data_IF_436946976533
#
_entry.id   IF_436946976533
#
_cell.length_a   1.000
_cell.length_b   1.000
_cell.length_c   1.000
_cell.angle_alpha   90.00
_cell.angle_beta   90.00
_cell.angle_gamma   90.00
#
_symmetry.space_group_name_H-M   'P 1'
#
loop_
_entity.id
_entity.type
_entity.pdbx_description
1 polymer ?
#
# COMPACT_ATOMS: atom_id res chain seq x y z
N UNK A 1 -7.61 1.69 -23.44
CA UNK A 1 -6.44 2.40 -23.96
C UNK A 1 -5.83 2.94 -21.98
N UNK A 2 -4.43 2.58 -21.63
CA UNK A 2 -4.22 2.68 -20.09
C UNK A 2 -3.66 4.13 -20.22
N UNK A 3 -3.76 5.13 -19.37
CA UNK A 3 -3.21 6.56 -19.28
C UNK A 3 -1.98 6.33 -18.89
N UNK A 4 -1.31 7.39 -19.52
CA UNK A 4 -0.02 7.48 -19.62
C UNK A 4 0.56 7.02 -18.11
N UNK A 5 -0.22 7.65 -16.97
CA UNK A 5 0.19 7.15 -15.55
C UNK A 5 0.60 5.44 -15.79
N UNK A 6 -0.59 5.13 -15.99
CA UNK A 6 -0.86 3.21 -16.07
C UNK A 6 0.58 2.63 -16.53
N UNK A 7 1.63 3.44 -17.73
CA UNK A 7 2.78 2.54 -18.19
C UNK A 7 3.86 3.08 -17.52
N UNK A 8 3.49 4.07 -16.07
CA UNK A 8 4.80 4.01 -15.16
C UNK A 8 5.07 2.91 -14.66
N UNK A 9 6.33 2.48 -14.43
CA UNK A 9 6.79 1.11 -13.56
C UNK A 9 6.15 1.22 -12.13
N UNK A 10 6.53 2.50 -11.74
CA UNK A 10 5.26 2.25 -10.29
C UNK A 10 3.86 2.25 -10.37
N UNK A 11 3.41 2.09 -11.67
CA UNK A 11 1.92 1.85 -11.95
C UNK A 11 1.83 0.40 -12.07
N UNK A 12 2.58 -0.61 -12.37
CA UNK A 12 2.63 -1.51 -12.10
C UNK A 12 1.83 -2.34 -10.80
N UNK A 13 0.66 -3.05 -10.76
CA UNK A 13 0.01 -4.04 -10.13
C UNK A 13 -0.47 -4.08 -8.99
N UNK A 14 -0.75 -2.98 -8.23
CA UNK A 14 -1.41 -2.47 -6.67
C UNK A 14 -2.62 -3.02 -7.23
N UNK A 15 -3.33 -3.27 -6.55
CA UNK A 15 -5.10 -3.06 -6.01
C UNK A 15 -5.40 -2.44 -4.70
N UNK A 16 -5.33 -1.04 -4.68
CA UNK A 16 -5.34 -0.26 -3.91
C UNK A 16 -6.36 0.04 -2.91
N UNK A 17 -6.55 -0.38 -1.70
CA UNK A 17 -8.24 -0.40 -0.45
C UNK A 17 -7.84 0.44 0.53
N UNK A 18 -8.80 1.09 0.87
CA UNK A 18 -8.53 1.99 1.93
C UNK A 18 -9.98 1.49 2.59
N UNK A 19 -10.36 2.71 3.60
CA UNK A 19 -12.02 3.04 4.41
C UNK A 19 -13.52 2.59 3.74
N UNK A 20 -13.26 2.93 2.37
CA UNK A 20 -14.23 3.11 1.09
C UNK A 20 -14.46 1.85 0.46
N UNK A 21 -13.51 1.32 -0.20
CA UNK A 21 -13.62 0.48 -1.12
C UNK A 21 -12.54 -1.21 -0.65
N UNK A 22 -12.17 -1.28 0.67
CA UNK A 22 -11.93 -2.75 1.35
C UNK A 22 -12.58 -4.07 0.53
N UNK A 23 -13.96 -3.98 0.81
CA UNK A 23 -14.34 -5.26 0.97
C UNK A 23 -14.50 -5.48 -0.70
N UNK A 24 -14.58 -4.54 -1.50
CA UNK A 24 -14.85 -4.81 -2.96
C UNK A 24 -13.37 -5.58 -3.43
N UNK A 25 -12.34 -4.49 -3.26
CA UNK A 25 -11.15 -4.39 -3.34
C UNK A 25 -10.83 -6.01 -2.72
N UNK A 26 -10.93 -6.44 -1.59
CA UNK A 26 -10.58 -8.21 -1.62
C UNK A 26 -11.60 -8.90 -2.05
N UNK A 27 -12.95 -8.82 -2.84
CA UNK A 27 -13.61 -9.77 -3.51
C UNK A 27 -12.81 -9.59 -5.06
N UNK A 28 -12.20 -8.69 -5.52
CA UNK A 28 -11.59 -8.46 -7.05
C UNK A 28 -10.46 -8.90 -6.77
N UNK A 29 -9.85 -8.94 -5.50
CA UNK A 29 -7.93 -9.41 -5.46
C UNK A 29 -8.31 -10.96 -5.27
N UNK A 30 -9.38 -11.79 -4.73
CA UNK A 30 -9.84 -12.46 -4.42
C UNK A 30 -10.64 -13.62 -5.82
N UNK A 31 -10.64 -12.79 -7.09
CA UNK A 31 -11.05 -13.43 -8.30
C UNK A 31 -10.17 -13.24 -8.99
N UNK A 32 -9.05 -12.57 -9.25
CA UNK A 32 -7.78 -12.78 -9.65
C UNK A 32 -6.61 -12.91 -8.99
N UNK A 33 -6.09 -14.45 -8.22
CA UNK A 33 -5.32 -14.91 -7.90
C UNK A 33 -3.67 -14.11 -8.27
N UNK A 34 -2.79 -13.55 -7.76
CA UNK A 34 -1.47 -13.96 -8.98
C UNK A 34 -1.26 -12.49 -9.91
N UNK A 35 -2.66 -12.31 -9.90
CA UNK A 35 -2.29 -10.34 -11.18
C UNK A 35 -2.21 -9.47 -10.62
N UNK A 36 -2.67 -9.33 -9.21
CA UNK A 36 -2.81 -8.30 -8.24
C UNK A 36 -1.69 -8.43 -6.72
N UNK A 37 -0.83 -7.17 -6.39
CA UNK A 37 -0.64 -7.20 -5.14
C UNK A 37 -1.64 -6.54 -4.18
N UNK A 38 -1.60 -6.40 -3.09
CA UNK A 38 -2.89 -5.52 -2.35
C UNK A 38 -2.05 -4.27 -1.85
N UNK A 39 -2.53 -2.99 -1.82
CA UNK A 39 -2.09 -1.70 -1.37
C UNK A 39 -2.73 -1.23 -0.47
N UNK A 40 -2.63 -1.20 0.97
CA UNK A 40 -3.85 -1.00 2.03
C UNK A 40 -3.15 0.49 2.32
N UNK A 41 -3.98 1.57 2.17
CA UNK A 41 -3.73 3.09 2.60
C UNK A 41 -4.57 3.53 3.99
N UNK A 42 -3.51 2.99 4.41
CA UNK A 42 -3.85 3.19 6.33
C UNK A 42 -4.37 4.75 6.62
N UNK A 43 -5.55 5.18 6.81
CA UNK A 43 -5.57 6.22 8.02
C UNK A 43 -5.25 6.28 9.31
N UNK A 44 -5.54 7.37 10.29
CA UNK A 44 -5.22 6.96 11.63
C UNK A 44 -6.10 5.47 12.15
N UNK A 45 -5.53 4.93 12.90
CA UNK A 45 -6.07 3.89 13.43
C UNK A 45 -7.63 3.97 13.91
N UNK A 46 -7.92 4.78 14.70
CA UNK A 46 -9.38 5.35 15.06
C UNK A 46 -10.51 5.25 14.19
N UNK A 47 -10.05 5.59 12.64
CA UNK A 47 -10.83 5.72 11.49
C UNK A 47 -10.98 4.23 11.34
N UNK A 48 -10.25 3.40 11.21
CA UNK A 48 -10.48 2.43 10.79
C UNK A 48 -11.34 1.42 10.63
N UNK A 49 -12.19 0.79 9.84
CA UNK A 49 -13.19 0.24 10.08
C UNK A 49 -13.12 -1.28 11.16
N UNK A 50 -13.34 -1.15 11.70
CA UNK A 50 -13.35 -2.70 13.16
C UNK A 50 -13.30 -4.26 11.81
N UNK A 51 -13.57 -3.85 11.04
CA UNK A 51 -13.62 -5.73 10.43
C UNK A 51 -12.76 -5.19 9.20
N UNK A 52 -11.79 -4.59 8.85
CA UNK A 52 -10.78 -4.07 7.91
C UNK A 52 -9.62 -4.68 7.85
N UNK A 53 -9.24 -5.26 9.35
CA UNK A 53 -8.11 -6.31 9.68
C UNK A 53 -8.32 -7.82 9.90
N UNK A 54 -9.43 -8.23 10.34
CA UNK A 54 -10.05 -9.18 10.08
C UNK A 54 -10.51 -9.81 8.58
N UNK A 55 -11.05 -8.91 7.67
CA UNK A 55 -11.50 -9.56 6.60
C UNK A 55 -9.52 -9.76 5.62
N UNK A 56 -9.09 -8.66 6.09
CA UNK A 56 -7.61 -8.11 4.99
C UNK A 56 -7.28 -9.82 5.35
N UNK A 57 -7.23 -10.66 6.46
CA UNK A 57 -6.65 -11.43 7.55
C UNK A 57 -6.80 -12.73 6.83
N UNK A 58 -8.24 -12.68 6.47
CA UNK A 58 -9.21 -13.98 5.98
C UNK A 58 -8.86 -14.03 4.71
N UNK A 59 -8.90 -13.13 3.29
CA UNK A 59 -8.79 -13.23 2.12
C UNK A 59 -6.98 -13.41 1.83
N UNK A 60 -6.17 -12.54 2.57
CA UNK A 60 -4.90 -12.11 1.55
C UNK A 60 -3.71 -13.28 2.65
N UNK A 61 -2.71 -13.59 2.01
CA UNK A 61 -1.33 -14.38 2.37
C UNK A 61 -0.17 -13.07 2.82
N UNK A 62 0.40 -13.52 3.98
CA UNK A 62 1.35 -13.12 3.92
C UNK A 62 2.33 -12.62 3.13
N UNK A 63 2.76 -11.26 2.89
CA UNK A 63 3.32 -10.73 1.43
C UNK A 63 2.67 -10.14 0.11
N UNK A 64 1.56 -10.92 0.08
CA UNK A 64 0.74 -10.37 -1.01
C UNK A 64 -0.20 -8.54 -0.49
N UNK A 65 -0.25 -8.06 0.51
CA UNK A 65 -0.19 -7.00 1.19
C UNK A 65 0.26 -6.07 1.30
N UNK A 66 0.80 -5.06 0.68
CA UNK A 66 1.52 -3.59 1.68
C UNK A 66 0.64 -3.02 2.23
N UNK A 67 0.89 -2.51 3.63
CA UNK A 67 0.69 -0.94 4.19
C UNK A 67 1.06 0.04 3.86
N UNK A 68 0.51 1.12 3.49
CA UNK A 68 0.99 2.74 3.38
C UNK A 68 0.45 3.38 4.22
N UNK A 69 0.83 3.73 5.57
CA UNK A 69 0.06 4.46 6.25
C UNK A 69 0.71 6.09 5.50
N UNK A 70 -0.62 6.98 6.08
CA UNK A 70 -0.80 8.23 5.34
C UNK A 70 0.71 8.77 6.02
N UNK A 71 0.85 9.84 5.32
CA UNK A 71 2.39 10.52 5.12
C UNK A 71 1.84 12.01 4.07
N UNK A 72 2.08 12.79 4.91
CA UNK A 72 1.61 13.92 4.36
C UNK A 72 2.37 15.32 5.34
N UNK A 73 3.05 16.24 4.79
CA UNK A 73 3.36 17.62 4.98
C UNK A 73 4.09 17.03 6.38
N UNK A 74 5.00 16.39 6.76
CA UNK A 74 5.57 16.05 8.22
C UNK A 74 4.30 15.46 9.40
N UNK A 75 3.39 15.12 9.08
CA UNK A 75 2.22 14.16 9.95
C UNK A 75 2.29 12.93 9.12
N UNK A 76 2.59 11.76 9.85
CA UNK A 76 2.61 10.50 9.78
C UNK A 76 1.92 9.59 10.81
N UNK A 77 1.09 8.97 10.48
CA UNK A 77 0.64 7.91 11.05
C UNK A 77 1.70 6.17 11.28
N UNK A 78 1.20 6.28 12.33
CA UNK A 78 2.05 5.28 12.95
C UNK A 78 1.74 3.76 12.51
N UNK A 79 2.53 3.24 11.88
CA UNK A 79 2.49 1.64 11.19
C UNK A 79 1.71 0.48 11.65
N UNK A 80 0.77 -0.12 11.24
CA UNK A 80 -0.18 -1.05 11.73
C UNK A 80 1.01 -2.09 12.04
N UNK A 81 0.79 -3.07 13.14
CA UNK A 81 2.41 -3.78 13.29
C UNK A 81 0.50 -5.15 13.73
N UNK A 82 0.60 -5.34 12.71
CA UNK A 82 -0.71 -6.88 12.69
C UNK A 82 -0.19 -7.73 11.36
N UNK A 83 -0.44 -9.35 11.58
CA UNK A 83 -0.33 -9.77 10.54
C UNK A 83 -2.08 -9.89 9.68
N UNK A 84 -1.87 -10.12 8.36
CA UNK A 84 -0.76 -10.16 7.30
C UNK A 84 0.50 -8.89 6.42
N UNK A 85 -0.04 -7.78 7.08
CA UNK A 85 0.32 -6.13 6.69
C UNK A 85 1.85 -6.51 6.54
N UNK A 86 2.53 -6.11 5.43
CA UNK A 86 3.81 -5.76 5.33
C UNK A 86 3.65 -4.31 5.19
N UNK A 87 4.73 -3.27 5.99
CA UNK A 87 4.82 -1.98 6.04
C UNK A 87 5.99 -1.76 4.86
N UNK A 88 5.56 -0.93 4.59
CA UNK A 88 6.15 0.20 3.67
C UNK A 88 7.40 0.76 4.34
N UNK A 89 8.74 0.53 3.75
CA UNK A 89 9.99 0.32 3.95
C UNK A 89 10.61 1.85 4.63
N UNK A 90 9.91 3.30 3.63
CA UNK A 90 10.19 4.59 3.58
C UNK A 90 9.76 4.90 4.90
N UNK A 91 8.65 4.30 5.77
CA UNK A 91 7.48 4.70 6.31
C UNK A 91 8.05 3.97 7.88
N UNK A 92 8.83 2.94 7.71
CA UNK A 92 9.02 2.12 9.20
C UNK A 92 10.49 2.29 9.27
N UNK A 93 11.75 2.46 8.39
CA UNK A 93 12.79 2.47 8.50
C UNK A 93 13.11 4.62 7.95
N UNK A 94 14.70 4.55 8.52
CA UNK A 94 15.18 5.92 8.27
C UNK A 94 16.04 5.65 6.66
N UNK A 95 16.11 4.39 6.60
CA UNK A 95 17.17 4.36 5.33
C UNK A 95 16.38 4.83 3.63
N UNK A 96 15.06 5.52 4.06
CA UNK A 96 14.65 6.58 2.86
C UNK A 96 14.18 7.91 3.20
N UNK A 97 14.87 8.48 3.36
CA UNK A 97 14.80 10.05 4.15
C UNK A 97 13.52 10.90 3.08
N UNK A 98 12.63 11.42 3.93
CA UNK A 98 11.37 12.30 3.32
C UNK A 98 12.21 13.35 2.29
N UNK A 99 12.20 13.19 1.16
CA UNK A 99 12.74 14.25 0.05
C UNK A 99 11.35 15.00 -0.14
N UNK A 100 12.07 16.43 -0.31
CA UNK A 100 10.77 17.45 -0.12
C UNK A 100 10.91 17.73 -1.71
N UNK A 101 12.07 18.07 -1.99
CA UNK A 101 12.54 18.42 -3.82
C UNK A 101 11.60 17.75 -4.72
N UNK A 102 11.04 18.39 -5.10
CA UNK A 102 10.29 17.45 -6.35
C UNK A 102 10.90 16.89 -7.54
N UNK A 103 11.78 17.53 -8.11
CA UNK A 103 13.19 17.43 -8.80
C UNK A 103 13.99 15.72 -8.41
N UNK A 104 14.04 15.53 -7.62
CA UNK A 104 14.82 13.99 -6.75
C UNK A 104 13.70 12.58 -7.13
N UNK A 105 14.41 11.83 -7.03
CA UNK A 105 13.34 10.72 -7.31
C UNK A 105 12.70 10.28 -5.66
N UNK A 106 11.55 9.98 -6.01
CA UNK A 106 11.04 9.28 -4.80
C UNK A 106 11.72 7.63 -4.02
N UNK A 107 11.56 7.24 -2.95
CA UNK A 107 11.92 6.28 -3.26
C UNK A 107 11.13 5.39 -3.38
N UNK A 108 9.62 5.21 -3.61
CA UNK A 108 8.69 4.32 -4.29
C UNK A 108 9.39 4.15 -5.46
N UNK A 109 9.80 5.38 -6.50
CA UNK A 109 10.28 4.99 -7.85
C UNK A 109 11.51 4.16 -8.08
N UNK A 110 11.82 3.95 -7.33
CA UNK A 110 12.70 2.81 -7.25
C UNK A 110 12.94 1.98 -6.18
N UNK A 111 12.20 1.57 -5.31
CA UNK A 111 12.22 0.58 -4.20
C UNK A 111 11.27 -0.66 -4.89
N UNK A 112 11.81 -1.88 -4.67
CA UNK A 112 11.88 -3.40 -5.29
C UNK A 112 10.52 -3.75 -4.65
N UNK A 113 10.06 -3.43 -3.43
CA UNK A 113 8.40 -3.68 -2.86
C UNK A 113 7.75 -2.99 -3.98
N UNK A 114 8.18 -1.87 -4.30
CA UNK A 114 6.90 -0.98 -5.06
C UNK A 114 7.24 -1.03 -6.53
N UNK A 115 7.95 -1.60 -7.07
CA UNK A 115 8.57 -1.65 -8.19
C UNK A 115 8.98 -3.49 -8.17
N UNK A 116 7.98 -4.35 -8.21
CA UNK A 116 8.52 -5.67 -9.05
C UNK A 116 9.58 -5.99 -9.98
N UNK A 117 10.37 -6.17 -9.92
CA UNK A 117 11.54 -6.07 -11.09
C UNK A 117 11.06 -7.30 -12.25
#
# INVERSE_FOLDING_TARGET
MLSEHASESNCQGFLSIDNDNFEQGLLAFSSYPGVWKLALMQPEEEKLPVNLVPAVRDAVSPGEIINFPYHRAGKHVQPLKVEPLTNCPQITTSAYPLQTNRSEPKPCQSCSLCLPG
#
